data_IF_183051277058
#
_entry.id   IF_183051277058
#
_cell.length_a   1.000
_cell.length_b   1.000
_cell.length_c   1.000
_cell.angle_alpha   90.00
_cell.angle_beta   90.00
_cell.angle_gamma   90.00
#
_symmetry.space_group_name_H-M   'P 1'
#
loop_
_entity.id
_entity.type
_entity.pdbx_description
1 polymer ?
#
# COMPACT_ATOMS: atom_id res chain seq x y z
N UNK A 1 16.43 9.84 -18.73
CA UNK A 1 15.30 10.10 -17.54
C UNK A 1 14.85 8.87 -17.25
N UNK A 2 14.22 8.07 -17.74
CA UNK A 2 13.95 6.73 -17.20
C UNK A 2 14.57 5.45 -17.31
N UNK A 3 15.80 5.56 -18.07
CA UNK A 3 16.83 4.93 -17.47
C UNK A 3 17.30 4.92 -16.23
N UNK A 4 17.87 6.01 -16.39
CA UNK A 4 18.20 6.90 -14.77
C UNK A 4 17.22 5.97 -13.59
N UNK A 5 16.04 5.92 -13.58
CA UNK A 5 15.11 5.31 -12.96
C UNK A 5 14.84 3.67 -12.82
N UNK A 6 15.17 3.44 -13.83
CA UNK A 6 15.62 1.48 -13.99
C UNK A 6 16.92 1.55 -13.14
N UNK A 7 18.20 1.72 -13.49
CA UNK A 7 19.40 1.87 -12.54
C UNK A 7 18.98 2.27 -11.09
N UNK A 8 18.38 3.42 -10.87
CA UNK A 8 17.89 3.27 -9.50
C UNK A 8 16.86 2.13 -8.81
N UNK A 9 15.53 1.99 -9.62
CA UNK A 9 14.86 0.53 -9.33
C UNK A 9 15.42 -0.64 -8.76
N UNK A 10 16.74 -1.23 -10.06
CA UNK A 10 17.82 -2.32 -9.55
C UNK A 10 18.47 -2.23 -8.22
N UNK A 11 18.08 -1.00 -7.55
CA UNK A 11 19.29 -0.91 -6.14
C UNK A 11 18.47 -0.89 -4.99
N UNK A 12 16.92 -0.74 -5.44
CA UNK A 12 15.99 -0.63 -4.22
C UNK A 12 15.87 -2.13 -3.42
N UNK A 13 15.58 -2.25 -1.95
CA UNK A 13 15.34 -3.14 -1.60
C UNK A 13 13.96 -2.41 -0.69
N UNK A 14 12.95 -3.09 -0.42
CA UNK A 14 11.77 -3.00 0.06
C UNK A 14 11.59 -2.17 2.04
N UNK A 15 13.23 -2.47 1.98
CA UNK A 15 13.13 -1.45 3.59
C UNK A 15 14.14 -0.16 3.34
N UNK A 16 14.54 0.41 2.09
CA UNK A 16 15.64 1.41 1.67
C UNK A 16 14.50 2.84 2.25
N UNK A 17 13.47 3.06 1.97
CA UNK A 17 12.55 4.32 2.64
C UNK A 17 12.96 4.10 4.17
N UNK A 18 12.53 3.46 4.71
CA UNK A 18 12.48 3.04 6.16
C UNK A 18 14.10 3.18 6.70
N UNK A 19 15.44 2.96 6.38
CA UNK A 19 16.65 3.11 6.54
C UNK A 19 17.06 4.46 5.95
N UNK A 20 16.59 4.99 5.14
CA UNK A 20 16.77 6.33 5.14
C UNK A 20 16.05 7.52 6.06
N UNK A 21 14.56 7.26 6.47
CA UNK A 21 13.97 7.47 7.90
C UNK A 21 14.81 7.58 8.85
N UNK A 22 15.03 6.35 9.22
CA UNK A 22 15.60 5.91 10.64
C UNK A 22 17.57 6.93 10.68
N UNK A 23 17.78 6.88 9.60
CA UNK A 23 19.04 7.36 9.51
C UNK A 23 19.44 9.20 9.75
N UNK A 24 18.14 9.22 8.99
CA UNK A 24 17.67 10.95 9.17
C UNK A 24 17.27 11.38 10.73
N UNK A 25 16.87 10.22 11.20
CA UNK A 25 15.95 10.61 12.66
C UNK A 25 17.25 10.03 13.63
N UNK A 26 17.56 9.01 13.54
CA UNK A 26 18.40 8.55 14.61
C UNK A 26 19.92 8.57 14.01
N UNK A 27 20.70 9.18 13.63
CA UNK A 27 21.76 9.43 12.64
C UNK A 27 23.39 8.33 13.59
N UNK A 28 23.06 8.36 14.86
CA UNK A 28 24.02 7.84 15.67
C UNK A 28 23.18 6.42 16.19
N UNK A 29 22.46 5.79 15.14
CA UNK A 29 22.04 4.86 15.34
C UNK A 29 22.88 4.05 14.52
N UNK A 30 23.20 4.44 13.30
CA UNK A 30 23.73 3.55 12.37
C UNK A 30 25.22 3.47 12.03
N UNK A 31 26.06 2.31 12.11
CA UNK A 31 27.24 2.72 12.22
C UNK A 31 27.60 2.93 10.80
N UNK A 32 29.30 2.66 10.95
CA UNK A 32 29.95 3.12 9.42
C UNK A 32 29.64 2.29 8.51
N UNK A 33 29.37 0.57 8.25
CA UNK A 33 29.59 -0.42 8.10
C UNK A 33 28.14 -0.82 8.31
N UNK A 34 27.36 0.02 8.18
CA UNK A 34 25.79 -0.25 7.63
C UNK A 34 25.21 -0.77 8.64
N UNK A 35 25.85 -1.23 9.88
CA UNK A 35 25.23 -1.97 10.97
C UNK A 35 24.08 -1.09 11.41
N UNK A 36 23.03 -1.67 12.65
CA UNK A 36 21.96 -1.01 13.17
C UNK A 36 21.93 -1.20 14.66
N UNK A 37 22.25 0.22 15.56
CA UNK A 37 22.38 -0.18 17.19
C UNK A 37 21.14 -0.06 17.51
N UNK A 38 20.45 -1.50 17.67
CA UNK A 38 18.72 -1.13 18.44
C UNK A 38 19.16 -1.01 19.67
N UNK A 39 20.08 -0.88 20.96
CA UNK A 39 20.11 -0.42 21.80
C UNK A 39 20.04 1.13 21.94
N UNK A 40 20.61 2.24 20.64
CA UNK A 40 20.49 3.67 20.48
C UNK A 40 18.86 3.72 20.01
N UNK A 41 18.24 2.87 19.15
CA UNK A 41 17.13 3.34 18.75
C UNK A 41 16.28 3.07 20.05
N UNK A 42 16.04 1.97 21.29
CA UNK A 42 15.37 1.86 21.98
C UNK A 42 15.49 3.31 22.73
N UNK A 43 16.63 3.59 23.41
CA UNK A 43 17.03 4.44 24.07
C UNK A 43 16.48 6.41 23.67
N UNK A 44 16.63 6.50 22.54
CA UNK A 44 15.78 7.62 21.81
C UNK A 44 14.06 7.43 21.92
N UNK A 45 13.61 6.20 21.43
CA UNK A 45 12.31 5.93 22.07
C UNK A 45 12.06 6.33 23.65
N UNK A 46 12.77 5.55 24.38
CA UNK A 46 12.33 5.89 26.01
C UNK A 46 12.58 7.61 26.30
N UNK A 47 13.28 8.28 25.52
CA UNK A 47 13.71 9.49 25.36
C UNK A 47 11.95 10.35 25.04
N UNK A 48 12.01 9.74 23.77
CA UNK A 48 10.73 10.69 23.05
C UNK A 48 9.44 10.54 24.24
N UNK A 49 9.27 9.92 24.61
CA UNK A 49 8.31 9.15 25.46
C UNK A 49 8.23 9.67 27.16
N UNK A 50 9.25 9.56 27.44
CA UNK A 50 9.24 10.21 29.02
C UNK A 50 8.79 9.11 29.66
N UNK A 51 8.44 7.84 29.22
CA UNK A 51 7.54 6.64 30.13
C UNK A 51 8.27 5.53 29.27
N UNK A 52 9.10 4.35 30.01
CA UNK A 52 9.40 3.78 29.79
C UNK A 52 8.26 2.20 29.59
N UNK A 53 7.46 2.45 30.01
CA UNK A 53 6.39 1.48 30.09
C UNK A 53 5.87 1.55 28.57
N UNK A 54 5.55 2.94 27.70
CA UNK A 54 5.00 2.56 26.56
C UNK A 54 6.22 2.04 25.28
N UNK A 55 7.11 1.52 25.89
CA UNK A 55 8.39 1.05 25.02
C UNK A 55 8.59 -0.44 24.99
N UNK A 56 7.54 -1.40 23.89
CA UNK A 56 7.44 -2.50 23.70
C UNK A 56 8.23 -3.41 23.14
N UNK A 57 8.48 -4.50 23.52
CA UNK A 57 9.33 -5.05 22.56
C UNK A 57 8.57 -6.10 21.33
N UNK A 58 6.93 -6.51 21.81
CA UNK A 58 6.52 -7.07 21.30
C UNK A 58 4.94 -6.26 21.05
N UNK A 59 4.80 -6.59 19.71
CA UNK A 59 3.78 -6.24 19.10
C UNK A 59 3.04 -7.22 18.40
N UNK A 60 2.09 -7.51 18.09
CA UNK A 60 1.41 -8.35 17.30
C UNK A 60 1.45 -7.46 16.06
N UNK A 61 1.84 -8.58 14.86
CA UNK A 61 2.33 -7.57 13.90
C UNK A 61 1.50 -8.73 12.94
N UNK A 62 0.55 -8.15 12.00
CA UNK A 62 -0.77 -8.11 10.65
C UNK A 62 0.74 -8.89 9.50
N UNK A 63 0.86 -9.98 9.43
CA UNK A 63 1.79 -10.84 8.60
C UNK A 63 0.94 -11.33 7.48
N UNK A 64 1.06 -11.34 6.17
CA UNK A 64 0.65 -11.94 4.63
C UNK A 64 1.58 -12.16 3.94
N UNK A 65 1.63 -13.91 3.03
CA UNK A 65 2.36 -13.56 1.84
C UNK A 65 2.40 -12.51 0.52
N UNK A 66 3.73 -12.08 0.43
CA UNK A 66 3.72 -11.12 -0.14
C UNK A 66 3.34 -9.61 0.21
N UNK A 67 3.60 -9.42 1.95
CA UNK A 67 3.75 -7.77 2.54
C UNK A 67 4.94 -7.19 2.23
N UNK A 68 6.45 -8.03 2.10
CA UNK A 68 7.45 -7.34 1.96
C UNK A 68 7.63 -6.67 0.62
N UNK A 69 7.01 -7.87 -0.37
CA UNK A 69 7.14 -7.82 -1.95
C UNK A 69 6.08 -6.79 -2.12
N UNK A 70 5.06 -6.47 -1.34
CA UNK A 70 4.06 -5.17 -1.42
C UNK A 70 4.90 -3.71 -0.83
N UNK A 71 5.58 -4.03 0.09
CA UNK A 71 6.84 -3.21 0.41
C UNK A 71 8.12 -2.22 -0.75
N UNK A 72 8.72 -3.57 -1.46
CA UNK A 72 8.87 -3.27 -2.67
C UNK A 72 8.02 -2.41 -3.40
N UNK A 73 6.94 -3.05 -3.75
CA UNK A 73 6.39 -2.14 -4.86
C UNK A 73 6.08 -0.72 -4.60
N UNK A 74 5.89 -0.53 -3.30
CA UNK A 74 5.63 0.86 -3.17
C UNK A 74 7.34 1.53 -3.03
N UNK A 75 8.16 1.48 -2.78
CA UNK A 75 9.40 1.63 -2.87
C UNK A 75 9.73 2.27 -4.20
N UNK A 76 9.67 1.21 -5.07
CA UNK A 76 10.05 1.25 -6.51
C UNK A 76 9.39 2.47 -6.79
N UNK A 77 10.18 3.73 -7.74
CA UNK A 77 9.95 4.72 -8.60
C UNK A 77 9.05 4.29 -9.82
N UNK A 78 8.40 5.25 -10.51
CA UNK A 78 7.71 4.71 -11.96
C UNK A 78 8.42 5.02 -12.64
N UNK A 79 8.51 3.73 -14.21
CA UNK A 79 9.07 3.44 -15.41
C UNK A 79 8.08 4.44 -16.40
N UNK A 80 7.12 4.77 -16.06
CA UNK A 80 6.31 4.95 -17.11
C UNK A 80 5.95 6.89 -17.35
N UNK A 81 5.40 7.32 -18.36
CA UNK A 81 5.09 8.43 -18.23
C UNK A 81 3.48 8.97 -18.41
N UNK A 82 3.53 10.37 -17.67
CA UNK A 82 1.84 10.67 -18.02
C UNK A 82 2.42 11.52 -19.62
N UNK A 83 0.95 11.25 -20.12
CA UNK A 83 0.61 11.51 -21.65
C UNK A 83 -0.39 12.39 -22.14
N UNK A 84 -0.40 13.66 -22.17
CA UNK A 84 -1.84 14.60 -22.05
C UNK A 84 -2.38 14.53 -23.58
N UNK A 85 -3.99 14.15 -23.02
CA UNK A 85 -4.56 13.76 -24.34
C UNK A 85 -4.98 15.70 -24.81
N UNK A 86 -4.41 16.03 -25.55
CA UNK A 86 -4.21 17.28 -26.26
C UNK A 86 -5.81 17.65 -26.94
N UNK A 87 -6.26 16.78 -27.87
CA UNK A 87 -7.39 16.67 -28.52
C UNK A 87 -8.83 16.97 -27.15
N UNK A 88 -8.16 16.42 -26.28
CA UNK A 88 -9.62 16.08 -25.47
C UNK A 88 -9.80 17.38 -24.27
N UNK A 89 -8.47 17.98 -23.89
CA UNK A 89 -8.05 18.78 -23.05
C UNK A 89 -8.45 20.25 -23.73
N UNK A 90 -7.93 20.26 -25.15
CA UNK A 90 -8.37 21.85 -26.15
C UNK A 90 -9.94 22.22 -26.02
N UNK A 91 -10.83 20.92 -25.90
CA UNK A 91 -12.37 21.48 -25.79
C UNK A 91 -13.05 22.66 -24.78
N UNK A 92 -13.36 23.40 -25.62
CA UNK A 92 -14.28 24.44 -24.98
C UNK A 92 -14.47 24.17 -23.28
N UNK A 93 -15.02 23.35 -23.04
CA UNK A 93 -15.65 22.56 -21.67
C UNK A 93 -14.30 22.35 -20.52
N UNK A 94 -13.22 21.72 -21.47
CA UNK A 94 -12.67 21.33 -20.98
C UNK A 94 -10.95 22.09 -20.23
N UNK A 95 -10.92 22.90 -21.44
CA UNK A 95 -9.55 23.92 -21.06
C UNK A 95 -9.43 24.80 -20.26
N UNK A 96 -10.25 25.11 -19.25
CA UNK A 96 -9.93 25.94 -18.14
C UNK A 96 -10.63 25.26 -16.81
N UNK A 97 -10.81 23.81 -16.56
CA UNK A 97 -10.88 22.80 -15.66
C UNK A 97 -10.13 22.60 -14.93
N UNK A 98 -10.11 22.49 -13.26
CA UNK A 98 -9.53 22.08 -12.22
C UNK A 98 -9.20 20.77 -11.89
N UNK A 99 -10.32 19.53 -12.99
CA UNK A 99 -10.66 18.23 -12.67
C UNK A 99 -9.67 17.84 -14.01
N UNK A 100 -9.38 16.90 -13.18
CA UNK A 100 -8.22 15.56 -13.87
C UNK A 100 -8.90 14.25 -13.65
N UNK A 101 -9.05 13.97 -15.37
CA UNK A 101 -9.18 12.37 -15.41
C UNK A 101 -7.45 11.58 -15.73
N UNK A 102 -7.37 10.68 -14.65
CA UNK A 102 -6.45 10.01 -15.50
C UNK A 102 -6.71 8.32 -15.33
N UNK A 103 -5.82 8.06 -17.02
CA UNK A 103 -6.01 6.29 -17.06
C UNK A 103 -5.00 6.05 -17.56
N UNK A 104 -5.14 4.46 -16.94
CA UNK A 104 -3.84 3.65 -16.26
C UNK A 104 -4.20 2.66 -15.10
N UNK A 105 -2.62 2.21 -15.16
CA UNK A 105 -2.75 1.48 -13.76
C UNK A 105 -2.51 2.09 -12.44
N UNK A 106 -3.26 2.53 -11.58
CA UNK A 106 -3.50 3.13 -10.19
C UNK A 106 -2.55 3.38 -9.33
N UNK A 107 -1.79 2.10 -9.15
CA UNK A 107 -0.61 2.01 -8.38
C UNK A 107 0.65 2.94 -9.77
N UNK A 108 0.92 3.40 -10.85
CA UNK A 108 1.48 3.97 -11.22
C UNK A 108 1.09 5.60 -11.36
N UNK A 109 -0.20 5.47 -11.96
CA UNK A 109 -0.88 7.03 -11.60
C UNK A 109 -0.63 7.71 -9.97
N UNK A 110 -0.66 6.81 -8.96
CA UNK A 110 -0.40 7.45 -7.77
C UNK A 110 1.21 7.51 -7.28
N UNK A 111 1.71 6.83 -7.90
CA UNK A 111 3.11 7.09 -7.53
C UNK A 111 3.53 8.79 -8.74
N UNK A 112 3.17 9.04 -9.86
CA UNK A 112 3.35 10.23 -10.70
C UNK A 112 2.84 11.24 -9.81
N UNK A 113 1.85 11.03 -8.85
CA UNK A 113 1.01 12.27 -8.05
C UNK A 113 1.78 12.34 -7.17
N UNK A 114 2.25 11.38 -6.54
CA UNK A 114 2.98 11.86 -5.03
C UNK A 114 3.97 12.93 -5.32
N UNK A 115 4.53 12.97 -6.52
CA UNK A 115 6.05 13.95 -6.55
C UNK A 115 5.13 15.63 -6.56
N UNK A 116 4.07 15.25 -7.05
CA UNK A 116 3.37 16.96 -7.25
C UNK A 116 2.62 16.90 -6.09
N UNK A 117 2.03 15.95 -5.74
CA UNK A 117 0.39 16.22 -4.95
C UNK A 117 0.63 15.66 -3.36
N UNK A 118 1.63 15.48 -3.32
CA UNK A 118 1.86 15.01 -1.52
C UNK A 118 1.36 15.78 -0.72
N UNK A 119 0.48 15.42 0.60
CA UNK A 119 0.18 16.29 1.00
C UNK A 119 -1.09 17.18 1.11
N UNK A 120 -1.64 17.16 -0.51
CA UNK A 120 -2.84 17.93 -0.86
C UNK A 120 -3.69 17.68 -0.76
N UNK A 121 -4.46 16.22 -0.82
CA UNK A 121 -5.64 15.43 -0.93
C UNK A 121 -6.66 15.72 0.34
N UNK A 122 -7.47 16.40 0.20
CA UNK A 122 -8.49 16.18 1.43
C UNK A 122 -9.38 15.22 1.39
N UNK A 123 -9.77 14.51 0.81
CA UNK A 123 -10.52 13.31 0.77
C UNK A 123 -10.66 12.58 -0.14
N UNK A 124 -10.24 11.42 0.06
CA UNK A 124 -10.02 9.68 -1.15
C UNK A 124 -11.43 9.13 -0.79
N UNK A 125 -12.27 8.85 -1.99
CA UNK A 125 -13.01 7.60 -1.79
C UNK A 125 -12.78 6.68 -2.80
N UNK A 126 -12.42 5.24 -2.54
CA UNK A 126 -12.20 4.49 -3.16
C UNK A 126 -13.54 2.99 -3.30
N UNK A 127 -13.61 2.19 -4.44
CA UNK A 127 -14.36 1.27 -4.55
C UNK A 127 -13.63 0.00 -4.70
N UNK A 128 -12.75 -0.88 -4.04
CA UNK A 128 -11.97 -1.66 -4.88
C UNK A 128 -12.52 -2.67 -4.75
N UNK A 129 -11.44 -3.56 -5.71
CA UNK A 129 -12.73 -5.38 -5.76
C UNK A 129 -12.89 -5.47 -4.57
N UNK A 130 -13.96 -6.43 -4.15
CA UNK A 130 -14.55 -6.69 -2.90
C UNK A 130 -13.71 -8.62 -2.87
N UNK A 131 -13.78 -8.90 -3.95
CA UNK A 131 -12.80 -10.57 -3.67
C UNK A 131 -13.71 -11.43 -3.29
N UNK A 132 -15.36 -10.99 -3.72
CA UNK A 132 -16.17 -11.85 -3.57
C UNK A 132 -16.27 -13.96 -4.09
N UNK A 133 -15.19 -14.00 -5.03
CA UNK A 133 -14.59 -15.46 -5.62
C UNK A 133 -15.90 -15.18 -6.85
N UNK A 134 -16.92 -14.44 -7.07
CA UNK A 134 -17.63 -14.18 -8.12
C UNK A 134 -17.24 -12.67 -8.99
N UNK A 135 -16.58 -11.89 -8.46
CA UNK A 135 -15.72 -10.72 -9.04
C UNK A 135 -14.54 -10.85 -9.96
N UNK A 136 -14.58 -10.34 -10.91
CA UNK A 136 -13.35 -10.68 -11.67
C UNK A 136 -12.09 -10.02 -11.48
N UNK A 137 -11.67 -10.11 -9.82
CA UNK A 137 -10.61 -9.73 -9.35
C UNK A 137 -9.39 -10.89 -9.40
N UNK A 138 -8.53 -10.54 -9.83
CA UNK A 138 -7.26 -11.22 -10.01
C UNK A 138 -6.03 -10.66 -9.64
N UNK A 139 -5.67 -10.99 -9.14
CA UNK A 139 -4.06 -10.17 -8.69
C UNK A 139 -3.33 -10.86 -10.16
N UNK A 140 -2.55 -10.08 -10.79
CA UNK A 140 -1.87 -10.04 -11.96
C UNK A 140 -1.19 -8.70 -11.80
N UNK A 141 -0.17 -8.78 -11.14
CA UNK A 141 0.95 -8.05 -11.22
C UNK A 141 2.06 -7.30 -12.69
N UNK A 142 2.21 -6.39 -13.21
CA UNK A 142 3.09 -6.16 -14.46
C UNK A 142 4.26 -6.39 -14.15
N UNK A 143 4.91 -6.24 -13.04
CA UNK A 143 6.68 -6.86 -12.39
C UNK A 143 6.92 -8.27 -12.61
N UNK A 144 7.65 -8.31 -13.83
CA UNK A 144 8.66 -9.41 -14.50
C UNK A 144 9.65 -9.91 -13.01
N UNK A 145 9.18 -9.69 -12.05
CA UNK A 145 10.38 -10.26 -10.99
C UNK A 145 10.75 -11.74 -11.35
N UNK A 146 11.75 -12.31 -11.53
CA UNK A 146 11.83 -13.55 -11.01
C UNK A 146 12.38 -14.40 -9.60
N UNK A 147 12.37 -15.43 -9.00
CA UNK A 147 12.27 -16.22 -8.12
C UNK A 147 13.75 -15.28 -7.24
N UNK A 148 14.61 -15.34 -7.89
CA UNK A 148 16.26 -14.77 -7.77
C UNK A 148 16.17 -13.15 -7.51
N UNK A 149 15.16 -12.67 -8.28
CA UNK A 149 15.12 -11.15 -8.01
C UNK A 149 14.28 -10.96 -6.82
N UNK A 150 13.29 -11.21 -6.23
CA UNK A 150 12.48 -11.54 -5.31
C UNK A 150 13.15 -11.76 -4.05
N UNK A 151 14.26 -13.34 -3.98
CA UNK A 151 15.26 -13.03 -2.90
C UNK A 151 16.19 -12.34 -2.87
N UNK A 152 17.04 -11.49 -3.03
CA UNK A 152 17.86 -10.68 -3.62
C UNK A 152 16.99 -8.91 -3.00
N UNK A 153 16.10 -8.74 -3.88
CA UNK A 153 15.35 -7.20 -3.05
C UNK A 153 14.23 -7.38 -2.19
N UNK A 154 13.96 -8.80 -1.35
CA UNK A 154 13.35 -8.64 -0.28
C UNK A 154 14.61 -9.01 0.95
N UNK A 155 15.88 -9.50 0.91
CA UNK A 155 16.63 -9.87 1.92
C UNK A 155 16.79 -11.43 2.03
N UNK A 156 16.00 -12.50 1.68
CA UNK A 156 15.17 -13.37 1.94
C UNK A 156 16.14 -14.44 1.26
N UNK A 157 17.55 -14.20 0.93
CA UNK A 157 18.35 -15.14 0.21
C UNK A 157 18.54 -16.62 0.82
N UNK A 158 17.96 -16.37 2.18
CA UNK A 158 18.10 -18.04 3.29
C UNK A 158 16.90 -18.79 3.17
N UNK A 159 16.03 -18.00 2.68
CA UNK A 159 14.27 -18.82 2.29
C UNK A 159 13.11 -18.60 1.39
N UNK A 160 14.38 -19.30 0.28
CA UNK A 160 13.91 -19.94 -1.29
C UNK A 160 12.36 -20.19 -1.29
N UNK A 161 11.64 -21.07 0.08
CA UNK A 161 10.69 -21.32 -0.01
C UNK A 161 9.53 -19.86 0.12
N UNK A 162 9.71 -19.18 0.86
CA UNK A 162 9.07 -18.20 0.84
C UNK A 162 9.46 -17.13 -0.72
N UNK A 163 10.47 -16.91 -1.19
CA UNK A 163 10.57 -16.41 -2.41
C UNK A 163 9.60 -17.04 -3.43
N UNK A 164 9.67 -18.26 -3.54
CA UNK A 164 9.03 -19.27 -4.45
C UNK A 164 7.27 -19.08 -4.14
N UNK A 165 7.02 -19.43 -3.47
CA UNK A 165 5.51 -18.84 -2.87
C UNK A 165 5.00 -17.65 -3.06
N UNK A 166 5.71 -16.74 -2.93
CA UNK A 166 5.81 -15.37 -3.39
C UNK A 166 5.70 -15.08 -4.90
N UNK A 167 6.18 -15.76 -5.31
CA UNK A 167 6.54 -15.86 -7.01
C UNK A 167 5.67 -16.44 -7.80
N UNK A 168 4.99 -17.69 -7.04
CA UNK A 168 3.51 -18.20 -7.31
C UNK A 168 2.42 -17.73 -7.14
N UNK A 169 2.50 -17.06 -6.34
CA UNK A 169 1.09 -16.39 -5.87
C UNK A 169 1.17 -14.93 -7.17
N UNK A 170 2.12 -14.17 -7.11
CA UNK A 170 2.40 -13.30 -8.48
C UNK A 170 2.12 -13.76 -9.65
N UNK A 171 2.55 -14.71 -9.99
CA UNK A 171 2.91 -15.37 -11.77
C UNK A 171 1.40 -15.95 -11.95
N UNK A 172 0.90 -16.76 -11.41
CA UNK A 172 -0.71 -17.07 -11.48
C UNK A 172 -1.56 -16.07 -11.59
N UNK A 173 -1.80 -15.95 -12.96
CA UNK A 173 -2.87 -14.91 -13.35
C UNK A 173 -4.40 -15.35 -12.68
N UNK A 174 -4.19 -16.02 -11.38
CA UNK A 174 -5.64 -16.55 -11.14
C UNK A 174 -5.85 -16.23 -9.01
N UNK A 175 -4.54 -15.60 -8.92
CA UNK A 175 -4.89 -15.72 -7.23
C UNK A 175 -5.47 -14.60 -6.71
N UNK A 176 -6.82 -15.67 -6.26
CA UNK A 176 -8.20 -14.66 -5.35
C UNK A 176 -7.69 -14.90 -4.15
N UNK A 177 -6.84 -15.12 -3.24
CA UNK A 177 -6.54 -15.17 -2.11
C UNK A 177 -6.28 -14.10 -1.16
N UNK A 178 -6.57 -13.75 0.16
CA UNK A 178 -6.32 -12.77 0.81
C UNK A 178 -5.24 -12.21 0.55
N UNK A 179 -3.96 -13.15 0.82
CA UNK A 179 -2.54 -12.05 0.72
C UNK A 179 -2.52 -11.76 -0.86
N UNK A 180 -3.06 -12.11 -1.88
CA UNK A 180 -3.34 -11.68 -2.99
C UNK A 180 -3.55 -10.12 -2.92
N UNK A 181 -5.13 -9.78 -2.59
CA UNK A 181 -5.82 -8.49 -2.49
C UNK A 181 -4.92 -7.60 -1.50
N UNK A 182 -4.18 -8.00 -0.23
CA UNK A 182 -3.74 -7.72 0.82
C UNK A 182 -2.49 -6.84 -0.33
N UNK A 183 -1.68 -7.52 -0.78
CA UNK A 183 -0.45 -7.34 -1.88
C UNK A 183 -0.87 -6.44 -2.71
N UNK A 184 -2.14 -6.51 -3.01
CA UNK A 184 -2.76 -5.25 -4.33
C UNK A 184 -2.73 -4.28 -3.24
N UNK A 185 -3.84 -4.02 -2.19
CA UNK A 185 -4.15 -2.93 -1.68
C UNK A 185 -2.76 -1.89 -1.12
N UNK A 186 -2.13 -3.10 -0.45
CA UNK A 186 -0.96 -2.45 0.64
C UNK A 186 -0.33 -0.94 -0.09
N UNK A 187 0.63 -1.35 -1.49
CA UNK A 187 0.94 0.09 -2.07
C UNK A 187 0.34 1.18 -2.33
N UNK A 188 -1.09 0.77 -2.66
CA UNK A 188 -2.14 1.81 -3.17
C UNK A 188 -2.79 2.58 -2.00
N UNK A 189 -2.66 1.86 -1.16
CA UNK A 189 -3.30 2.58 0.26
C UNK A 189 -1.98 3.79 1.07
N UNK A 190 -0.85 3.24 0.55
CA UNK A 190 0.25 3.78 1.25
C UNK A 190 0.91 5.04 0.47
N UNK A 191 0.29 4.87 -0.85
CA UNK A 191 0.36 5.86 -1.61
C UNK A 191 -0.83 7.14 -1.57
N UNK A 192 -1.40 6.73 -1.27
CA UNK A 192 -3.07 7.39 -1.16
C UNK A 192 -2.86 8.29 0.23
N UNK A 193 -2.23 7.22 1.60
CA UNK A 193 -1.86 8.20 2.44
C UNK A 193 -0.59 9.39 1.99
N UNK A 194 0.40 9.07 1.01
CA UNK A 194 1.11 9.85 1.17
C UNK A 194 0.78 11.44 0.25
N UNK A 195 -0.36 11.31 -0.65
CA UNK A 195 -0.93 11.84 -1.23
C UNK A 195 -1.81 12.79 0.19
N UNK A 196 -2.51 12.50 1.35
CA UNK A 196 -3.52 12.97 1.80
C UNK A 196 -2.83 14.41 2.81
N UNK A 197 -3.69 14.83 3.13
CA UNK A 197 -3.15 16.40 4.14
C UNK A 197 -3.75 15.49 5.72
N UNK A 198 -2.62 16.22 6.57
CA UNK A 198 -2.94 15.83 7.91
C UNK A 198 -4.23 15.86 8.79
N UNK A 199 -5.05 16.29 7.81
CA UNK A 199 -6.78 16.77 8.11
C UNK A 199 -7.40 15.85 6.89
N UNK A 200 -6.88 15.59 6.04
CA UNK A 200 -7.32 14.38 5.31
C UNK A 200 -8.33 13.15 5.83
N UNK A 201 -9.15 13.01 5.44
CA UNK A 201 -10.15 11.41 5.18
C UNK A 201 -9.78 10.61 4.17
N UNK A 202 -9.97 9.47 4.30
CA UNK A 202 -10.40 8.21 3.28
C UNK A 202 -11.02 7.36 3.53
N UNK A 203 -12.41 7.45 2.49
CA UNK A 203 -13.37 6.26 2.80
C UNK A 203 -13.43 5.10 1.71
N UNK A 204 -13.67 4.13 2.22
CA UNK A 204 -13.25 2.67 1.40
C UNK A 204 -14.09 1.68 1.58
N UNK A 205 -15.01 1.87 0.51
CA UNK A 205 -15.80 0.81 0.16
C UNK A 205 -15.90 -0.49 0.21
N UNK A 206 -15.97 -1.44 1.11
CA UNK A 206 -15.85 -3.12 1.08
C UNK A 206 -17.35 -3.88 1.35
N UNK A 207 -17.48 -5.24 0.97
CA UNK A 207 -18.18 -6.03 1.60
C UNK A 207 -17.08 -6.92 2.98
N UNK A 208 -18.39 -8.05 3.60
CA UNK A 208 -17.40 -8.99 4.05
C UNK A 208 -16.47 -10.04 4.16
N UNK A 209 -16.30 -10.01 2.76
CA UNK A 209 -15.06 -11.07 2.51
C UNK A 209 -13.76 -10.48 2.73
N UNK A 210 -13.47 -8.61 2.80
CA UNK A 210 -12.26 -8.64 2.87
C UNK A 210 -12.29 -7.34 4.29
N UNK A 211 -13.30 -6.99 4.28
CA UNK A 211 -13.42 -5.99 5.34
C UNK A 211 -12.63 -6.03 6.67
N UNK A 212 -12.15 -7.36 7.13
CA UNK A 212 -11.74 -7.48 8.54
C UNK A 212 -9.87 -7.11 7.84
N UNK A 213 -9.87 -7.54 7.07
CA UNK A 213 -8.41 -7.64 6.28
C UNK A 213 -8.06 -6.38 6.02
N UNK A 214 -8.55 -5.35 5.54
CA UNK A 214 -9.07 -4.24 5.58
C UNK A 214 -8.79 -2.94 6.39
N UNK A 215 -9.15 -3.49 7.23
CA UNK A 215 -9.24 -2.93 8.63
C UNK A 215 -8.19 -2.80 9.23
N UNK A 216 -7.60 -4.19 9.39
CA UNK A 216 -6.26 -4.75 10.07
C UNK A 216 -5.00 -3.69 8.91
N UNK A 217 -5.49 -3.97 7.59
CA UNK A 217 -4.57 -3.22 7.11
C UNK A 217 -4.17 -1.87 6.86
N UNK A 218 -5.55 -0.99 6.86
CA UNK A 218 -5.45 0.50 7.54
C UNK A 218 -4.62 0.76 8.92
N UNK A 219 -5.19 0.13 9.96
CA UNK A 219 -4.35 0.33 11.38
C UNK A 219 -2.86 0.27 11.01
N UNK A 220 -2.24 -0.82 9.79
CA UNK A 220 -0.83 -0.76 9.98
C UNK A 220 -0.46 0.62 9.25
N UNK A 221 -1.29 0.65 7.69
CA UNK A 221 -0.84 2.36 7.21
C UNK A 221 -0.94 3.68 8.01
N UNK A 222 -2.03 3.94 7.97
CA UNK A 222 -2.65 4.96 8.91
C UNK A 222 -2.38 4.84 9.98
N UNK A 223 -2.33 3.99 10.90
CA UNK A 223 -2.41 3.70 12.17
C UNK A 223 -4.08 3.66 13.13
N UNK A 224 -4.12 3.04 14.20
CA UNK A 224 -5.25 2.15 14.43
C UNK A 224 -5.74 3.63 15.48
N UNK A 225 -5.36 4.69 15.58
CA UNK A 225 -5.59 5.80 16.54
C UNK A 225 -6.06 6.85 15.70
N UNK A 226 -6.03 6.70 14.22
CA UNK A 226 -6.54 7.29 13.41
C UNK A 226 -8.00 6.83 12.38
N UNK A 227 -8.38 5.66 12.64
CA UNK A 227 -9.42 5.13 12.63
C UNK A 227 -10.75 6.10 12.73
N UNK A 228 -11.42 6.86 11.69
CA UNK A 228 -12.80 7.19 12.44
C UNK A 228 -13.88 6.26 12.54
N UNK A 229 -13.90 5.74 11.45
CA UNK A 229 -15.51 4.76 11.77
C UNK A 229 -15.82 3.62 10.99
N UNK A 230 -16.78 2.78 11.15
CA UNK A 230 -17.50 1.91 10.05
C UNK A 230 -18.64 1.92 9.53
N UNK A 231 -18.99 2.67 8.51
CA UNK A 231 -20.37 3.13 8.07
C UNK A 231 -21.29 2.04 7.98
N UNK A 232 -22.01 1.30 8.14
CA UNK A 232 -22.77 0.26 7.87
C UNK A 232 -23.91 0.87 6.47
N UNK A 233 -23.74 0.18 5.44
CA UNK A 233 -24.15 0.76 3.84
C UNK A 233 -25.21 -0.38 3.74
N UNK A 234 -26.90 -0.30 3.87
CA UNK A 234 -27.94 -1.05 3.70
C UNK A 234 -27.87 -0.92 2.19
N UNK A 235 -27.68 -1.93 1.36
CA UNK A 235 -27.49 -1.65 0.07
C UNK A 235 -28.73 -2.55 -0.81
N UNK A 236 -29.56 -3.54 -0.20
CA UNK A 236 -30.90 -4.19 -0.96
C UNK A 236 -31.60 -5.12 0.27
N UNK A 237 -32.49 -5.64 -0.16
CA UNK A 237 -33.20 -6.27 0.50
C UNK A 237 -33.01 -8.15 -0.06
N UNK A 238 -32.39 -8.39 0.51
CA UNK A 238 -32.72 -9.76 0.29
C UNK A 238 -33.39 -11.01 0.81
N UNK A 239 -34.42 -11.66 0.09
CA UNK A 239 -35.66 -12.46 0.03
C UNK A 239 -34.88 -14.10 -0.18
N UNK A 240 -33.66 -14.52 -0.15
CA UNK A 240 -33.56 -15.48 -0.46
C UNK A 240 -33.61 -16.25 1.02
N UNK A 241 -34.13 -17.46 1.04
CA UNK A 241 -34.16 -18.06 2.24
C UNK A 241 -32.73 -18.38 3.06
N UNK A 242 -32.12 -17.90 3.42
CA UNK A 242 -30.57 -18.32 3.89
C UNK A 242 -31.07 -18.47 6.20
N UNK A 243 -30.10 -17.98 6.50
CA UNK A 243 -29.65 -18.47 8.08
C UNK A 243 -29.70 -16.96 8.49
N UNK A 244 -29.00 -15.72 7.55
CA UNK A 244 -28.82 -14.74 8.04
C UNK A 244 -28.99 -14.08 6.32
N UNK A 245 -29.20 -12.61 6.30
CA UNK A 245 -29.73 -12.05 5.16
C UNK A 245 -28.64 -10.95 5.25
N UNK A 246 -28.17 -10.84 4.49
CA UNK A 246 -26.57 -10.13 4.07
C UNK A 246 -27.77 -8.61 2.97
N UNK A 247 -28.08 -8.06 4.20
CA UNK A 247 -28.46 -6.38 3.20
C UNK A 247 -27.60 -5.27 3.22
N UNK A 248 -26.23 -5.30 3.65
CA UNK A 248 -25.24 -4.47 4.03
C UNK A 248 -23.88 -4.82 3.26
N UNK A 249 -23.43 -3.70 3.23
CA UNK A 249 -22.15 -3.43 2.91
C UNK A 249 -21.36 -2.34 3.63
N UNK A 250 -20.09 -1.89 4.00
CA UNK A 250 -19.29 -1.60 4.94
C UNK A 250 -18.73 -0.45 4.32
N UNK A 251 -18.18 0.64 5.06
CA UNK A 251 -17.28 2.06 4.41
C UNK A 251 -16.45 2.20 5.35
N UNK A 252 -15.37 1.98 5.62
CA UNK A 252 -14.60 1.96 6.08
C UNK A 252 -13.87 3.81 6.35
N UNK A 253 -13.64 4.51 7.66
CA UNK A 253 -13.07 6.00 7.44
C UNK A 253 -11.61 5.92 8.41
#
# INVERSE_FOLDING_TARGET
MIRQIQEANEKINANVELLKALKKLIPNAIGKDGSIDVDTIRYWAQKATGDKSLVTEERETFNFLGKDYARLLYSLDTETVIVPDKENNKKSENKDSENLYLSGDNLEVLKHLRRSYEGQVKCIYIDPPYNTGSDDFVYNDSFDFSEKDIEEKLGINSDSESAKRIHKMISRKSSRSHAAWLTFMYPRLKLARDLMKDDGVIFISIDDNEQANLKILCDEIFGEENFCGNLIIETATDNNARQISTDHEYMLC
#
